data_IF_949766216160
#
_entry.id   IF_949766216160
#
_cell.length_a   1.000
_cell.length_b   1.000
_cell.length_c   1.000
_cell.angle_alpha   90.00
_cell.angle_beta   90.00
_cell.angle_gamma   90.00
#
_symmetry.space_group_name_H-M   'P 1'
#
loop_
_entity.id
_entity.type
_entity.pdbx_description
1 polymer ?
#
# COMPACT_ATOMS: atom_id res chain seq x y z
N UNK A 1 8.58 -17.72 -14.79
CA UNK A 1 8.03 -16.51 -13.85
C UNK A 1 7.84 -15.14 -14.27
N UNK A 2 6.70 -14.30 -14.13
CA UNK A 2 6.05 -13.31 -14.89
C UNK A 2 6.33 -12.36 -14.22
N UNK A 3 6.91 -11.66 -14.07
CA UNK A 3 7.03 -10.07 -13.53
C UNK A 3 5.35 -9.72 -13.29
N UNK A 4 4.81 -9.05 -12.33
CA UNK A 4 3.82 -8.26 -12.01
C UNK A 4 3.38 -7.22 -13.36
N UNK A 5 4.36 -6.79 -13.81
CA UNK A 5 4.26 -5.63 -14.92
C UNK A 5 4.24 -6.75 -16.32
N UNK A 6 4.04 -8.06 -16.44
CA UNK A 6 3.96 -8.55 -17.62
C UNK A 6 2.39 -8.82 -17.78
N UNK A 7 1.51 -8.94 -16.21
CA UNK A 7 -0.10 -9.19 -16.25
C UNK A 7 -0.67 -7.97 -16.51
N UNK A 8 0.08 -6.68 -16.75
CA UNK A 8 -0.96 -5.43 -16.93
C UNK A 8 -1.28 -5.31 -17.97
N UNK A 9 -2.29 -4.64 -18.26
CA UNK A 9 -2.97 -4.30 -19.66
C UNK A 9 -2.65 -3.46 -20.60
N UNK A 10 -2.38 -3.79 -21.70
CA UNK A 10 -1.70 -3.23 -22.60
C UNK A 10 -1.93 -1.31 -22.75
N UNK A 11 -1.08 -0.34 -22.55
CA UNK A 11 -0.55 0.66 -22.76
C UNK A 11 -1.30 1.13 -21.23
N UNK A 12 -0.67 0.50 -20.00
CA UNK A 12 -0.45 0.86 -18.71
C UNK A 12 0.71 1.90 -18.08
N UNK A 13 0.68 2.84 -17.85
CA UNK A 13 1.74 3.42 -17.42
C UNK A 13 1.41 3.43 -15.99
N UNK A 14 2.73 2.87 -15.18
CA UNK A 14 3.08 2.79 -14.04
C UNK A 14 3.35 3.97 -13.24
N UNK A 15 3.22 4.76 -12.32
CA UNK A 15 3.88 6.01 -11.48
C UNK A 15 4.07 5.27 -9.80
N UNK A 16 5.68 5.95 -9.87
CA UNK A 16 5.66 4.90 -8.19
C UNK A 16 6.04 5.89 -7.90
N UNK A 17 6.06 6.72 -6.00
CA UNK A 17 6.24 7.95 -5.42
C UNK A 17 7.02 7.07 -4.28
N UNK A 18 8.24 7.00 -3.64
CA UNK A 18 8.86 6.44 -2.83
C UNK A 18 9.11 7.77 -1.57
N UNK A 19 8.39 7.96 -0.76
CA UNK A 19 9.81 8.73 0.16
C UNK A 19 10.42 8.10 1.82
N UNK A 20 11.44 8.06 1.06
CA UNK A 20 13.02 7.79 1.64
C UNK A 20 12.82 8.35 3.46
N UNK A 21 12.46 7.66 4.64
CA UNK A 21 13.05 8.28 5.38
C UNK A 21 13.72 7.31 6.42
N UNK A 22 14.47 8.20 7.54
CA UNK A 22 15.27 7.42 8.27
C UNK A 22 14.24 6.25 9.28
N UNK A 23 15.20 5.04 9.24
CA UNK A 23 14.09 3.52 9.74
C UNK A 23 13.90 3.70 11.29
N UNK A 24 15.09 4.40 12.02
CA UNK A 24 15.09 4.88 13.27
C UNK A 24 14.56 5.65 13.84
N UNK A 25 13.99 6.79 13.06
CA UNK A 25 12.68 7.84 13.35
C UNK A 25 11.81 7.25 13.21
N UNK A 26 11.38 6.19 11.99
CA UNK A 26 9.76 5.31 11.86
C UNK A 26 9.82 4.86 13.28
N UNK A 27 11.13 4.06 13.75
CA UNK A 27 10.47 3.09 15.05
C UNK A 27 10.48 3.96 16.46
N UNK A 28 11.24 5.02 16.12
CA UNK A 28 10.46 5.70 17.08
C UNK A 28 9.28 6.46 17.30
N UNK A 29 8.47 7.07 16.37
CA UNK A 29 7.37 7.25 15.53
C UNK A 29 6.25 6.00 16.07
N UNK A 30 6.76 4.97 15.86
CA UNK A 30 5.43 3.79 16.51
C UNK A 30 5.41 3.48 17.91
N UNK A 31 6.85 3.67 18.17
CA UNK A 31 7.33 3.43 20.14
C UNK A 31 6.14 4.56 20.38
N UNK A 32 6.27 5.96 19.90
CA UNK A 32 5.40 7.19 20.53
C UNK A 32 3.90 6.89 20.03
N UNK A 33 3.55 6.69 19.06
CA UNK A 33 2.47 5.83 18.82
C UNK A 33 1.68 4.89 19.63
N UNK A 34 2.22 3.55 19.94
CA UNK A 34 1.76 2.70 20.87
C UNK A 34 2.05 3.55 22.68
N UNK A 35 2.48 4.09 22.78
CA UNK A 35 2.62 4.51 24.14
C UNK A 35 0.85 5.63 24.46
N UNK A 36 0.82 6.14 23.71
CA UNK A 36 -0.36 7.05 23.60
C UNK A 36 -1.39 6.37 23.19
N UNK A 37 -1.81 5.07 22.76
CA UNK A 37 -2.54 4.41 22.34
C UNK A 37 -3.27 4.16 23.94
N UNK A 38 -3.77 5.20 25.01
CA UNK A 38 -4.40 4.62 26.36
C UNK A 38 -5.21 4.43 26.68
N UNK A 39 -6.04 3.64 27.04
CA UNK A 39 -7.18 2.54 27.74
C UNK A 39 -7.27 1.29 26.80
N UNK A 40 -8.07 0.35 27.13
CA UNK A 40 -8.47 -0.93 26.55
C UNK A 40 -9.40 -1.10 25.92
N UNK A 41 -9.94 -0.07 25.21
CA UNK A 41 -10.66 0.17 24.10
C UNK A 41 -10.37 -0.40 22.88
N UNK A 42 -10.94 -1.33 21.97
CA UNK A 42 -10.58 -1.66 20.88
C UNK A 42 -9.62 -0.92 20.17
N UNK A 43 -10.12 0.43 20.11
CA UNK A 43 -9.25 1.31 19.05
C UNK A 43 -7.73 1.41 19.07
N UNK A 44 -7.41 1.61 20.64
CA UNK A 44 -6.59 1.95 21.23
C UNK A 44 -5.30 0.00 21.41
N UNK A 45 -5.99 -1.15 21.58
CA UNK A 45 -5.37 -2.00 21.48
C UNK A 45 -4.99 -2.22 19.87
N UNK A 46 -6.00 -2.25 18.79
CA UNK A 46 -5.61 -2.04 17.75
C UNK A 46 -4.37 -1.07 17.07
N UNK A 47 -4.36 0.16 17.53
CA UNK A 47 -3.32 0.89 17.29
C UNK A 47 -1.75 0.51 17.80
N UNK A 48 -1.85 -0.10 19.29
CA UNK A 48 -0.80 -1.08 19.50
C UNK A 48 -0.30 -2.35 18.87
N UNK A 49 -1.44 -3.15 18.82
CA UNK A 49 -1.09 -4.34 17.66
C UNK A 49 -0.59 -3.88 16.52
N UNK A 50 -1.01 -2.85 15.92
CA UNK A 50 -0.61 -2.27 14.47
C UNK A 50 0.71 -1.51 14.82
N UNK A 51 1.37 -1.29 15.43
CA UNK A 51 2.59 -0.78 15.80
C UNK A 51 3.79 -1.68 16.00
N UNK A 52 3.11 -2.74 17.01
CA UNK A 52 3.89 -3.79 16.99
C UNK A 52 4.33 -4.96 16.22
N UNK A 53 3.51 -4.88 15.03
CA UNK A 53 3.57 -5.54 13.42
C UNK A 53 4.60 -4.30 12.89
N UNK A 54 4.30 -3.18 12.51
CA UNK A 54 5.04 -2.40 12.34
C UNK A 54 6.93 -2.68 12.73
N UNK A 55 6.93 -2.78 13.70
CA UNK A 55 8.18 -3.06 14.55
C UNK A 55 8.66 -4.20 14.31
N UNK A 56 7.90 -4.91 14.03
CA UNK A 56 8.52 -6.73 13.35
C UNK A 56 8.88 -6.50 12.36
N UNK A 57 8.71 -5.78 11.37
CA UNK A 57 9.17 -5.81 10.09
C UNK A 57 10.71 -5.13 9.70
N UNK A 58 10.60 -4.05 10.85
CA UNK A 58 11.95 -3.19 10.91
C UNK A 58 12.78 -4.05 12.00
N UNK A 59 12.58 -5.09 13.04
CA UNK A 59 13.86 -5.78 13.47
C UNK A 59 14.26 -6.95 12.59
N UNK A 60 13.51 -7.49 11.94
CA UNK A 60 13.60 -8.70 10.37
C UNK A 60 14.30 -7.46 9.54
N UNK A 61 14.62 -6.76 9.63
CA UNK A 61 15.54 -5.54 8.51
C UNK A 61 14.71 -5.35 7.38
N UNK A 62 13.63 -5.55 7.42
CA UNK A 62 12.63 -5.20 6.35
C UNK A 62 12.24 -3.59 6.11
N UNK A 63 12.71 -2.81 5.39
CA UNK A 63 12.79 -1.36 5.68
C UNK A 63 11.46 -0.94 5.02
N UNK A 64 10.90 -0.08 5.64
CA UNK A 64 9.51 0.08 5.42
C UNK A 64 9.00 1.85 4.91
N UNK A 65 8.22 2.11 4.14
CA UNK A 65 8.72 3.54 3.24
C UNK A 65 7.21 3.52 3.13
N UNK A 66 7.22 4.86 2.82
CA UNK A 66 5.82 5.57 2.56
C UNK A 66 5.61 5.19 1.30
N UNK A 67 5.08 4.62 0.36
CA UNK A 67 5.06 4.63 -1.03
C UNK A 67 3.23 4.58 -1.37
N UNK A 68 3.18 5.32 -2.50
CA UNK A 68 2.51 5.20 -3.65
C UNK A 68 2.50 4.97 -5.20
N UNK A 69 1.21 4.30 -5.41
CA UNK A 69 1.56 3.69 -6.83
C UNK A 69 0.38 4.20 -7.62
N UNK A 70 0.38 4.96 -8.78
CA UNK A 70 -0.80 5.06 -9.52
C UNK A 70 -0.71 4.18 -11.00
N UNK A 71 -1.32 3.93 -11.30
CA UNK A 71 -1.63 2.98 -12.76
C UNK A 71 -2.73 3.95 -13.56
N UNK A 72 -1.99 4.46 -14.69
CA UNK A 72 -2.69 5.19 -15.74
C UNK A 72 -3.20 4.06 -16.76
N UNK A 73 -4.22 4.22 -16.81
CA UNK A 73 -5.20 2.82 -17.87
C UNK A 73 -5.40 3.96 -19.53
N UNK A 74 -4.63 3.58 -20.84
CA UNK A 74 -5.39 4.11 -22.12
C UNK A 74 -6.17 3.25 -22.73
N UNK A 75 -7.46 3.30 -23.32
CA UNK A 75 -7.92 2.43 -24.67
C UNK A 75 -8.23 3.52 -25.45
N UNK A 76 -9.03 2.46 -26.87
CA UNK A 76 -9.75 3.26 -28.01
C UNK A 76 -10.96 4.16 -27.73
N UNK A 77 -11.33 3.33 -26.14
CA UNK A 77 -12.93 3.80 -26.50
C UNK A 77 -13.31 3.06 -24.74
N UNK A 78 -13.93 3.63 -24.42
CA UNK A 78 -15.10 3.23 -23.19
C UNK A 78 -15.40 1.99 -22.55
N UNK A 79 -15.76 0.99 -23.26
CA UNK A 79 -15.82 -0.07 -23.54
C UNK A 79 -14.46 -1.04 -22.98
N UNK A 80 -13.69 -0.85 -23.43
CA UNK A 80 -12.30 -1.36 -23.48
C UNK A 80 -11.43 -0.85 -22.80
N UNK A 81 -11.79 0.60 -21.97
CA UNK A 81 -10.89 1.33 -20.76
C UNK A 81 -11.22 0.26 -19.43
N UNK A 82 -12.47 0.21 -19.86
CA UNK A 82 -13.49 -0.49 -18.49
C UNK A 82 -12.88 -1.72 -18.14
N UNK A 83 -12.79 -3.06 -19.43
CA UNK A 83 -12.37 -4.03 -19.59
C UNK A 83 -10.72 -4.36 -18.95
N UNK A 84 -10.39 -3.05 -19.26
CA UNK A 84 -8.68 -3.12 -18.82
C UNK A 84 -8.84 -2.68 -17.49
N UNK A 85 -9.40 -1.68 -16.66
CA UNK A 85 -9.68 -1.35 -15.37
C UNK A 85 -10.23 -2.46 -14.59
N UNK A 86 -11.11 -3.73 -14.95
CA UNK A 86 -11.16 -4.93 -14.31
C UNK A 86 -10.16 -5.80 -14.24
N UNK A 87 -9.44 -5.41 -15.20
CA UNK A 87 -7.95 -6.38 -15.50
C UNK A 87 -6.83 -6.09 -14.93
N UNK A 88 -6.75 -4.35 -14.66
CA UNK A 88 -5.56 -4.28 -13.66
C UNK A 88 -5.92 -4.41 -12.51
N UNK A 89 -7.53 -4.17 -11.93
CA UNK A 89 -7.53 -4.53 -10.93
C UNK A 89 -7.75 -6.13 -9.98
N UNK A 90 -7.98 -7.08 -11.31
CA UNK A 90 -7.66 -8.66 -10.74
C UNK A 90 -6.32 -8.34 -10.42
N UNK A 91 -5.35 -8.30 -11.16
CA UNK A 91 -3.51 -8.80 -11.29
C UNK A 91 -3.14 -7.75 -10.28
N UNK A 92 -4.07 -6.77 -9.66
CA UNK A 92 -3.49 -5.95 -8.72
C UNK A 92 -4.17 -6.51 -7.31
N UNK A 93 -5.10 -6.72 -7.45
CA UNK A 93 -5.82 -7.87 -6.08
C UNK A 93 -5.07 -9.23 -5.70
N UNK A 94 -4.64 -10.06 -7.01
CA UNK A 94 -3.82 -11.00 -6.88
C UNK A 94 -2.54 -10.96 -6.07
N UNK A 95 -1.85 -10.03 -6.04
CA UNK A 95 -0.26 -9.61 -5.85
C UNK A 95 -0.68 -9.28 -4.55
N UNK A 96 -1.79 -9.22 -3.97
CA UNK A 96 -2.11 -8.46 -2.73
C UNK A 96 -1.89 -7.16 -2.54
N UNK A 97 -1.95 -6.45 -3.23
CA UNK A 97 -1.98 -4.82 -3.66
C UNK A 97 -3.78 -4.34 -4.04
N UNK A 98 -3.97 -4.09 -2.63
CA UNK A 98 -5.45 -3.39 -2.90
C UNK A 98 -5.49 -1.49 -2.98
N UNK A 99 -6.28 -1.45 -3.75
CA UNK A 99 -6.35 -0.08 -4.16
C UNK A 99 -6.40 1.07 -2.71
N UNK A 100 -6.02 1.65 -2.60
CA UNK A 100 -6.36 2.70 -1.45
C UNK A 100 -7.72 3.09 -2.38
N UNK A 101 -9.05 3.46 -0.80
CA UNK A 101 -10.40 3.88 -1.16
C UNK A 101 -9.82 5.08 -1.40
N UNK A 102 -10.67 5.61 -2.12
CA UNK A 102 -10.57 7.27 -2.71
C UNK A 102 -10.99 8.04 -1.50
N UNK A 103 -10.48 9.29 -0.88
CA UNK A 103 -10.76 9.76 -0.02
C UNK A 103 -12.02 10.49 0.00
N UNK A 104 -13.07 10.08 -0.95
CA UNK A 104 -14.21 10.52 -1.47
C UNK A 104 -15.36 9.12 -0.87
N UNK A 105 -15.73 8.60 0.09
CA UNK A 105 -17.02 7.80 0.26
C UNK A 105 -17.36 8.36 1.82
#
# INVERSE_FOLDING_TARGET
>A
INALMDLMPEGTVMCMTIVVQAQDVLEERFTHLAKNAIGENVESSRVREDAAIAKSFLGERHKLYHGSMTFLLTAPDLPQLQSRQRELNAVLLNAGLQPTRGEYE
#
